data_IF_911077040686
#
_entry.id   IF_911077040686
#
_cell.length_a   1.000
_cell.length_b   1.000
_cell.length_c   1.000
_cell.angle_alpha   90.00
_cell.angle_beta   90.00
_cell.angle_gamma   90.00
#
_symmetry.space_group_name_H-M   'P 1'
#
loop_
_entity.id
_entity.type
_entity.pdbx_description
1 polymer ?
#
# COMPACT_ATOMS: atom_id res chain seq x y z
N UNK A 1 3.21 -1.00 -9.77
CA UNK A 1 3.83 -1.70 -9.12
C UNK A 1 4.56 -3.42 -9.42
N UNK A 2 5.73 -3.17 -9.23
CA UNK A 2 6.42 -4.68 -9.63
C UNK A 2 6.27 -6.17 -8.82
N UNK A 3 5.92 -6.86 -9.11
CA UNK A 3 5.84 -8.41 -8.82
C UNK A 3 7.48 -8.87 -8.13
N UNK A 4 7.22 -9.18 -7.24
CA UNK A 4 8.63 -9.71 -6.31
C UNK A 4 9.58 -10.31 -6.79
N UNK A 5 9.13 -11.56 -8.11
CA UNK A 5 10.06 -12.11 -8.95
C UNK A 5 10.63 -11.19 -10.25
N UNK A 6 9.94 -9.96 -10.30
CA UNK A 6 10.16 -9.08 -11.14
C UNK A 6 9.88 -9.42 -12.79
N UNK A 7 9.07 -11.08 -12.97
CA UNK A 7 8.41 -11.11 -14.13
C UNK A 7 6.97 -10.30 -14.53
N UNK A 8 6.18 -9.82 -13.40
CA UNK A 8 5.41 -9.23 -13.54
C UNK A 8 5.53 -7.85 -12.86
N UNK A 9 4.33 -6.82 -13.69
CA UNK A 9 4.32 -5.53 -12.78
C UNK A 9 2.92 -5.40 -13.30
N UNK A 10 2.16 -4.60 -12.11
CA UNK A 10 0.77 -3.88 -12.81
C UNK A 10 0.50 -2.64 -12.84
N UNK A 11 -0.07 -1.67 -13.33
CA UNK A 11 -0.35 -0.66 -13.47
C UNK A 11 -1.63 -0.09 -13.46
N UNK A 12 -1.94 0.98 -12.96
CA UNK A 12 -3.12 1.55 -12.31
C UNK A 12 -3.64 3.02 -13.77
N UNK A 13 -4.97 3.08 -14.04
CA UNK A 13 -4.99 4.09 -15.08
C UNK A 13 -6.38 4.74 -14.11
N UNK A 14 -6.33 5.50 -13.54
CA UNK A 14 -7.60 6.19 -12.76
C UNK A 14 -8.46 6.58 -13.53
N UNK A 15 -8.35 7.01 -14.30
CA UNK A 15 -9.65 7.71 -15.36
C UNK A 15 -10.02 6.79 -16.23
N UNK A 16 -9.80 5.64 -16.28
CA UNK A 16 -10.02 4.36 -16.99
C UNK A 16 -10.95 3.78 -16.17
N UNK A 17 -12.01 4.14 -14.88
CA UNK A 17 -12.34 3.36 -13.88
C UNK A 17 -13.54 2.99 -14.34
N UNK A 18 -14.57 3.47 -15.42
CA UNK A 18 -15.67 2.72 -15.99
C UNK A 18 -15.13 1.41 -16.89
N UNK A 19 -13.64 1.45 -17.38
CA UNK A 19 -13.45 0.81 -18.22
C UNK A 19 -12.38 -0.79 -17.59
N UNK A 20 -12.76 -2.24 -18.02
CA UNK A 20 -11.42 -3.11 -17.69
C UNK A 20 -10.33 -3.12 -17.39
N UNK A 21 -10.05 -1.59 -18.45
CA UNK A 21 -8.18 -1.48 -18.25
C UNK A 21 -8.11 -0.35 -17.25
N UNK A 22 -8.73 -0.20 -15.95
CA UNK A 22 -8.20 0.73 -15.11
C UNK A 22 -7.47 -0.05 -14.00
N UNK A 23 -6.80 -1.59 -14.18
CA UNK A 23 -6.13 -2.11 -13.77
C UNK A 23 -5.67 -3.64 -14.93
N UNK A 24 -4.16 -2.79 -15.09
CA UNK A 24 -3.33 -3.70 -16.21
C UNK A 24 -2.25 -4.40 -15.32
N UNK A 25 -1.82 -5.76 -15.76
CA UNK A 25 -1.15 -6.51 -15.69
C UNK A 25 -0.40 -6.83 -16.66
N UNK A 26 0.79 -6.60 -16.36
CA UNK A 26 1.83 -7.13 -17.48
C UNK A 26 2.72 -8.14 -17.24
N UNK A 27 3.47 -9.11 -18.57
CA UNK A 27 4.04 -10.00 -18.51
C UNK A 27 5.40 -9.34 -18.91
N UNK A 28 6.38 -9.38 -18.24
CA UNK A 28 8.13 -8.59 -19.12
C UNK A 28 8.15 -9.79 -20.41
N UNK A 29 8.59 -10.14 -19.66
CA UNK A 29 9.09 -12.16 -20.46
C UNK A 29 8.17 -12.27 -21.92
N UNK A 30 6.83 -11.74 -21.88
CA UNK A 30 5.96 -11.91 -23.39
C UNK A 30 5.80 -10.69 -23.37
N UNK A 31 5.89 -9.76 -23.04
CA UNK A 31 5.18 -8.53 -24.04
C UNK A 31 4.04 -8.61 -23.94
N UNK A 32 3.27 -9.46 -22.62
CA UNK A 32 2.04 -9.05 -23.03
C UNK A 32 1.48 -8.59 -21.75
N UNK A 33 -0.15 -8.13 -21.80
CA UNK A 33 -0.50 -6.83 -20.84
C UNK A 33 -2.20 -7.44 -21.15
N UNK A 34 -2.23 -7.35 -19.78
CA UNK A 34 -4.08 -8.44 -19.51
C UNK A 34 -4.67 -7.46 -18.58
N UNK A 35 -5.82 -7.51 -18.46
CA UNK A 35 -6.95 -7.46 -17.36
C UNK A 35 -7.06 -8.59 -16.79
N UNK A 36 -6.64 -8.16 -15.33
CA UNK A 36 -7.15 -9.52 -14.84
C UNK A 36 -8.31 -9.62 -14.24
N UNK A 37 -8.89 -8.75 -14.65
CA UNK A 37 -10.38 -9.06 -14.34
C UNK A 37 -11.71 -8.98 -15.31
N UNK A 38 -12.29 -9.97 -15.62
CA UNK A 38 -13.44 -9.70 -16.32
C UNK A 38 -14.72 -8.38 -15.53
N UNK A 39 -15.04 -7.50 -16.14
CA UNK A 39 -16.09 -6.57 -16.09
C UNK A 39 -17.25 -6.67 -15.13
N UNK A 40 -16.61 -6.25 -13.77
CA UNK A 40 -17.61 -6.82 -12.67
C UNK A 40 -18.88 -5.46 -12.97
N UNK A 41 -20.25 -6.27 -12.97
CA UNK A 41 -21.50 -5.09 -13.54
C UNK A 41 -21.62 -4.04 -12.27
N UNK A 42 -20.63 -3.63 -11.37
CA UNK A 42 -20.87 -2.74 -10.38
C UNK A 42 -20.34 -1.34 -10.21
N UNK A 43 -19.44 -1.41 -11.68
CA UNK A 43 -17.96 -0.24 -11.61
C UNK A 43 -18.78 1.02 -12.33
N UNK A 44 -20.13 1.64 -12.12
CA UNK A 44 -20.85 2.63 -12.49
C UNK A 44 -20.64 3.92 -11.51
N UNK A 45 -20.15 3.82 -10.41
CA UNK A 45 -19.37 5.25 -9.64
C UNK A 45 -17.80 5.30 -9.72
N UNK A 46 -18.19 6.31 -9.82
CA UNK A 46 -16.89 6.90 -9.75
C UNK A 46 -16.02 6.63 -8.16
N UNK A 47 -16.83 6.53 -7.11
CA UNK A 47 -16.12 5.58 -5.70
C UNK A 47 -15.95 4.27 -6.11
N UNK A 48 -15.59 4.07 -7.47
CA UNK A 48 -14.63 2.94 -7.19
C UNK A 48 -13.00 3.36 -7.97
N UNK A 49 -13.03 4.36 -8.38
CA UNK A 49 -11.53 4.57 -8.79
C UNK A 49 -10.63 4.22 -8.10
N UNK A 50 -9.91 2.99 -9.16
CA UNK A 50 -8.22 2.51 -8.27
C UNK A 50 -7.55 3.74 -8.14
N UNK A 51 -6.87 3.18 -7.15
CA UNK A 51 -5.92 4.30 -6.53
C UNK A 51 -4.45 3.54 -6.82
N UNK A 52 -4.39 2.46 -6.21
CA UNK A 52 -3.37 1.87 -5.85
C UNK A 52 -3.26 0.13 -6.05
N UNK A 53 -2.30 -0.51 -6.59
CA UNK A 53 -2.12 -2.03 -6.51
C UNK A 53 -1.04 -2.63 -5.66
N UNK A 54 -0.80 -3.66 -5.18
CA UNK A 54 0.36 -4.33 -4.90
C UNK A 54 -0.45 -6.06 -5.07
N UNK A 55 0.58 -6.76 -5.40
CA UNK A 55 0.51 -8.05 -5.75
C UNK A 55 1.60 -8.74 -3.89
N UNK A 56 0.88 -9.88 -4.07
CA UNK A 56 0.92 -10.81 -2.58
C UNK A 56 2.65 -11.29 -2.92
N UNK A 57 3.55 -11.40 -2.22
CA UNK A 57 4.62 -11.98 -2.05
C UNK A 57 4.57 -13.01 -3.12
N UNK A 58 4.31 -14.11 -2.15
CA UNK A 58 4.32 -15.71 -2.51
C UNK A 58 2.80 -16.20 -3.19
N UNK A 59 1.45 -15.71 -2.72
CA UNK A 59 0.34 -16.35 -3.30
C UNK A 59 0.10 -15.08 -5.20
N UNK A 60 -0.78 -16.09 -5.76
CA UNK A 60 -0.78 -15.17 -6.92
C UNK A 60 -2.53 -14.29 -6.84
N UNK A 61 -2.03 -13.71 -5.66
CA UNK A 61 -2.98 -12.72 -5.16
C UNK A 61 -2.92 -11.17 -5.70
N UNK A 62 -3.86 -10.62 -5.69
CA UNK A 62 -3.80 -8.72 -6.79
C UNK A 62 -4.37 -8.08 -5.75
N UNK A 63 -3.87 -7.29 -4.63
CA UNK A 63 -4.96 -6.14 -4.27
C UNK A 63 -4.82 -4.93 -4.84
N UNK A 64 -6.05 -4.53 -5.07
CA UNK A 64 -7.01 -3.86 -5.50
C UNK A 64 -7.76 -2.73 -4.71
N UNK A 65 -6.96 -1.49 -4.24
CA UNK A 65 -7.08 -0.33 -3.62
C UNK A 65 -8.01 0.25 -4.55
N UNK A 66 -9.54 0.56 -3.90
CA UNK A 66 -10.61 1.42 -4.54
C UNK A 66 -10.32 3.10 -3.32
N UNK A 67 -11.17 4.00 -3.91
CA UNK A 67 -11.49 4.85 -2.56
C UNK A 67 -11.60 4.71 -1.10
N UNK A 68 -12.72 3.93 -1.00
CA UNK A 68 -12.87 3.26 0.16
C UNK A 68 -12.81 1.61 0.58
N UNK A 69 -12.30 0.92 -0.16
CA UNK A 69 -12.39 -0.91 -0.08
C UNK A 69 -10.76 -1.12 -0.85
N UNK A 70 -9.92 -2.31 -0.46
CA UNK A 70 -9.49 -3.05 -0.61
C UNK A 70 -9.44 -4.29 -1.29
N UNK A 71 -9.91 -4.31 -2.84
CA UNK A 71 -10.28 -5.92 -2.94
C UNK A 71 -9.08 -6.90 -3.37
N UNK A 72 -9.14 -7.91 -2.79
CA UNK A 72 -8.45 -9.02 -3.27
C UNK A 72 -8.85 -10.08 -4.04
N UNK A 73 -8.15 -10.19 -5.11
CA UNK A 73 -8.15 -10.76 -6.56
C UNK A 73 -7.22 -12.35 -6.04
N UNK A 74 -8.09 -13.48 -6.36
CA UNK A 74 -7.09 -14.72 -7.18
C UNK A 74 -7.15 -14.22 -9.00
N UNK A 75 -5.47 -14.49 -8.81
CA UNK A 75 -4.96 -13.98 -10.61
C UNK A 75 -5.42 -15.62 -11.34
N UNK A 76 -5.44 -16.15 -10.55
CA UNK A 76 -5.64 -17.90 -11.53
C UNK A 76 -6.90 -17.79 -11.57
N UNK A 77 -7.68 -17.83 -10.73
CA UNK A 77 -9.57 -18.52 -10.77
C UNK A 77 -10.00 -16.89 -11.21
N UNK A 78 -9.11 -15.67 -11.34
CA UNK A 78 -10.04 -14.82 -11.69
C UNK A 78 -11.40 -14.09 -11.08
N UNK A 79 -11.19 -14.57 -9.86
CA UNK A 79 -12.61 -14.53 -8.97
C UNK A 79 -11.99 -13.17 -7.71
N UNK A 80 -12.76 -12.40 -7.39
CA UNK A 80 -12.66 -12.11 -6.48
C UNK A 80 -12.85 -13.10 -4.85
N UNK A 81 -11.87 -12.62 -4.27
CA UNK A 81 -11.38 -13.68 -2.99
C UNK A 81 -12.09 -13.19 -1.64
N UNK A 82 -11.77 -11.69 -1.64
CA UNK A 82 -11.90 -10.84 -0.37
C UNK A 82 -12.16 -9.43 -0.68
N UNK A 83 -12.87 -9.11 0.59
CA UNK A 83 -12.77 -7.31 0.36
C UNK A 83 -12.55 -6.88 1.75
N UNK A 84 -11.77 -6.07 2.04
CA UNK A 84 -11.41 -5.47 3.31
C UNK A 84 -11.98 -4.02 3.43
N UNK A 85 -12.64 -3.93 4.60
CA UNK A 85 -13.50 -2.58 4.80
C UNK A 85 -12.52 -1.34 5.86
N UNK A 86 -11.88 -0.31 5.09
CA UNK A 86 -10.50 -0.04 5.67
C UNK A 86 -11.67 1.01 6.46
N UNK A 87 -12.83 1.65 6.57
CA UNK A 87 -13.57 2.68 6.95
C UNK A 87 -13.41 4.19 7.09
N UNK A 88 -12.23 4.17 5.59
CA UNK A 88 -11.57 5.54 5.74
C UNK A 88 -12.62 6.28 4.47
N UNK A 89 -12.54 7.66 4.12
CA UNK A 89 -12.92 8.12 2.65
C UNK A 89 -12.49 7.83 1.63
N UNK A 90 -11.03 8.03 1.55
CA UNK A 90 -10.10 7.61 0.71
C UNK A 90 -8.80 6.80 1.22
N UNK A 91 -9.13 6.07 0.19
CA UNK A 91 -7.24 5.34 0.43
C UNK A 91 -6.61 6.01 -0.21
N UNK A 92 -5.16 6.64 -0.15
CA UNK A 92 -4.16 6.62 -0.65
C UNK A 92 -2.48 6.31 -1.12
N UNK A 93 -2.62 4.89 -0.33
CA UNK A 93 -1.87 3.99 -0.82
C UNK A 93 -2.10 2.72 0.19
N UNK A 94 -1.29 1.57 -0.23
CA UNK A 94 -1.49 0.19 -0.10
C UNK A 94 0.50 -0.67 -0.27
N UNK A 95 0.22 -1.48 1.12
CA UNK A 95 1.50 -1.99 1.15
C UNK A 95 1.27 -3.54 1.57
N UNK A 96 1.75 -4.65 1.56
CA UNK A 96 1.48 -6.06 1.75
C UNK A 96 3.24 -6.19 2.57
N UNK A 97 2.85 -7.04 3.14
CA UNK A 97 3.89 -7.34 4.11
C UNK A 97 4.86 -8.80 4.10
N UNK A 98 5.95 -8.58 4.23
CA UNK A 98 6.64 -9.88 3.03
C UNK A 98 6.07 -11.40 3.53
N UNK A 99 5.46 -11.24 4.58
CA UNK A 99 5.18 -12.53 4.44
C UNK A 99 3.56 -13.04 4.24
N UNK A 100 3.23 -12.38 3.72
CA UNK A 100 1.96 -12.12 2.80
C UNK A 100 0.50 -11.98 3.92
N UNK A 101 0.57 -11.67 4.83
CA UNK A 101 -0.52 -12.16 5.66
C UNK A 101 -1.32 -11.23 6.34
N UNK A 102 -0.35 -9.43 5.86
CA UNK A 102 -0.59 -8.47 6.96
C UNK A 102 -0.18 -7.40 5.59
N UNK A 103 -1.71 -6.42 5.62
CA UNK A 103 -1.31 -5.25 5.04
C UNK A 103 -1.30 -3.65 5.49
N UNK A 104 -0.86 -2.87 5.12
CA UNK A 104 -0.75 -1.82 5.73
C UNK A 104 -1.73 -0.70 4.70
N UNK A 105 -2.34 -0.04 4.85
CA UNK A 105 -3.09 0.97 4.18
C UNK A 105 -3.00 2.21 4.63
N UNK A 106 -2.77 3.46 4.08
CA UNK A 106 -2.62 4.56 4.43
C UNK A 106 -3.97 5.53 3.84
N UNK A 107 -4.49 6.78 4.41
CA UNK A 107 -5.54 7.21 4.07
C UNK A 107 -5.39 8.66 4.36
N UNK A 108 -6.12 9.47 3.46
CA UNK A 108 -6.37 10.74 3.77
C UNK A 108 -6.79 11.28 4.85
N UNK A 109 -7.76 10.37 5.28
CA UNK A 109 -8.17 10.91 6.59
C UNK A 109 -7.08 10.82 7.85
N UNK A 110 -5.73 10.87 7.35
CA UNK A 110 -4.62 10.95 8.30
C UNK A 110 -4.35 9.38 9.16
N UNK A 111 -5.06 8.36 8.57
CA UNK A 111 -5.24 7.25 9.18
C UNK A 111 -4.16 6.14 8.71
N UNK A 112 -3.25 5.64 9.30
CA UNK A 112 -2.60 4.11 8.94
C UNK A 112 -3.16 3.28 9.41
N UNK A 113 -3.33 2.05 8.35
CA UNK A 113 -4.47 1.10 8.64
C UNK A 113 -3.50 -0.39 8.79
N UNK A 114 -3.40 -1.32 9.82
CA UNK A 114 -2.57 -2.39 9.72
C UNK A 114 -4.02 -3.86 9.72
N UNK A 115 -3.82 -4.75 8.42
CA UNK A 115 -4.58 -5.23 8.33
C UNK A 115 -3.73 -6.28 8.54
N UNK A 116 -4.56 -7.58 9.53
CA UNK A 116 -4.22 -8.92 9.45
C UNK A 116 -5.18 -10.09 8.75
N UNK A 117 -5.03 -10.54 7.45
CA UNK A 117 -5.67 -10.83 6.25
C UNK A 117 -6.59 -12.36 7.12
N UNK A 118 -6.09 -13.14 7.79
CA UNK A 118 -6.56 -14.28 8.81
C UNK A 118 -7.35 -14.31 9.86
N UNK A 119 -7.25 -12.96 10.18
CA UNK A 119 -8.02 -12.65 11.01
C UNK A 119 -9.49 -12.06 10.81
N UNK A 120 -9.59 -10.73 10.03
CA UNK A 120 -10.42 -10.06 10.29
C UNK A 120 -10.58 -9.14 8.70
N UNK A 121 -12.07 -9.10 8.06
CA UNK A 121 -12.01 -7.92 6.62
C UNK A 121 -11.97 -6.73 7.45
N UNK A 122 -11.85 -6.00 8.62
CA UNK A 122 -11.14 -4.89 9.33
C UNK A 122 -10.09 -4.16 9.47
N UNK A 123 -9.74 -3.07 9.76
CA UNK A 123 -8.32 -2.96 10.62
C UNK A 123 -7.83 -3.68 11.57
N UNK A 124 -6.87 -4.25 12.08
CA UNK A 124 -6.88 -4.90 13.37
C UNK A 124 -6.22 -3.82 14.22
N UNK A 125 -5.46 -2.62 13.57
CA UNK A 125 -4.95 -1.26 14.46
C UNK A 125 -5.73 -0.69 13.48
N UNK A 126 -5.79 0.76 14.15
CA UNK A 126 -5.64 2.08 13.25
C UNK A 126 -4.98 3.18 14.81
N UNK A 127 -4.14 3.73 13.35
CA UNK A 127 -2.79 4.40 13.92
C UNK A 127 -3.13 5.79 13.12
N UNK A 128 -3.05 7.00 13.89
CA UNK A 128 -3.28 8.38 13.96
C UNK A 128 -2.05 8.92 14.63
N UNK A 129 -0.90 9.14 14.11
CA UNK A 129 0.28 9.66 14.14
C UNK A 129 0.35 11.51 13.77
N UNK A 130 0.14 10.79 11.94
CA UNK A 130 0.18 12.45 11.14
C UNK A 130 -0.63 12.94 11.46
N UNK A 131 -0.15 14.41 11.21
CA UNK A 131 -1.39 15.77 11.65
C UNK A 131 -2.03 15.74 10.21
N UNK A 132 -1.55 15.30 8.90
CA UNK A 132 -2.02 15.58 7.21
C UNK A 132 -1.86 14.12 7.01
N UNK A 133 -2.60 14.69 5.75
CA UNK A 133 -3.15 13.27 4.67
C UNK A 133 -1.65 12.52 4.87
N UNK A 134 -1.93 10.74 4.82
CA UNK A 134 -0.65 10.42 4.67
C UNK A 134 -0.80 9.44 2.99
N UNK A 135 0.55 9.47 2.46
CA UNK A 135 0.55 9.51 1.07
C UNK A 135 1.17 8.16 0.54
N UNK A 136 2.06 8.23 1.76
CA UNK A 136 2.96 6.66 1.00
C UNK A 136 3.29 5.71 2.12
N UNK A 137 2.85 4.71 2.46
CA UNK A 137 3.20 3.68 3.39
C UNK A 137 4.19 2.38 2.71
N UNK A 138 5.18 1.69 3.43
CA UNK A 138 6.14 0.68 3.00
C UNK A 138 6.54 -0.05 4.14
N UNK A 139 6.34 -1.29 3.79
CA UNK A 139 6.92 -2.35 4.43
C UNK A 139 8.40 -2.36 4.18
N UNK A 140 9.49 -2.67 4.50
CA UNK A 140 11.10 -2.91 4.67
C UNK A 140 10.50 -4.76 4.38
N UNK A 141 11.27 -4.57 3.04
CA UNK A 141 11.31 -6.42 2.20
C UNK A 141 12.10 -7.51 3.39
N UNK A 142 12.79 -7.17 4.27
CA UNK A 142 13.64 -7.86 5.29
C UNK A 142 13.42 -7.42 6.60
N UNK A 143 13.78 -6.24 7.31
CA UNK A 143 13.76 -5.96 8.65
C UNK A 143 12.15 -5.81 9.22
N UNK A 144 11.82 -6.17 10.44
CA UNK A 144 10.60 -5.76 11.07
C UNK A 144 10.16 -4.29 10.91
N UNK A 145 10.79 -3.20 9.91
CA UNK A 145 10.39 -2.12 10.21
C UNK A 145 9.17 -1.97 9.12
N UNK A 146 8.42 -0.77 9.34
CA UNK A 146 7.35 -0.34 7.67
C UNK A 146 7.56 1.63 8.52
N UNK A 147 7.27 2.40 6.84
CA UNK A 147 7.07 3.50 7.41
C UNK A 147 6.01 3.98 6.55
N UNK A 148 5.38 5.24 6.92
CA UNK A 148 4.41 6.32 6.63
C UNK A 148 4.64 7.59 6.17
N UNK A 149 4.59 8.17 5.28
CA UNK A 149 4.64 9.67 4.72
C UNK A 149 3.71 10.64 4.26
N UNK A 150 3.90 11.81 4.78
CA UNK A 150 2.20 12.41 5.23
C UNK A 150 2.49 14.10 4.42
N UNK A 151 1.66 14.87 4.53
CA UNK A 151 1.65 16.15 4.26
C UNK A 151 2.08 16.80 5.01
N UNK A 152 2.02 16.37 6.06
CA UNK A 152 2.68 17.27 7.32
C UNK A 152 4.08 17.03 7.61
N UNK A 153 4.91 16.68 6.32
CA UNK A 153 6.16 16.81 5.80
C UNK A 153 7.09 16.06 6.82
N UNK A 154 6.11 15.03 7.53
CA UNK A 154 7.00 13.79 7.86
C UNK A 154 6.82 12.70 7.47
N UNK A 155 8.31 12.08 7.89
CA UNK A 155 8.31 10.46 7.60
C UNK A 155 8.50 9.86 8.99
N UNK A 156 7.41 8.68 9.53
CA UNK A 156 7.22 8.33 10.59
C UNK A 156 7.79 6.21 10.38
N UNK A 157 8.90 6.13 11.31
CA UNK A 157 9.48 4.81 11.16
C UNK A 157 8.56 4.05 12.31
N UNK A 158 8.43 3.16 12.22
CA UNK A 158 7.87 2.15 13.12
C UNK A 158 8.47 0.59 12.90
N UNK A 159 8.78 -0.05 14.50
CA UNK A 159 8.84 -1.63 15.07
C UNK A 159 7.66 -1.86 14.32
N UNK A 160 7.57 -3.40 13.45
CA UNK A 160 6.46 -4.32 13.52
C UNK A 160 6.62 -5.48 13.70
N UNK A 161 6.63 -6.31 14.68
CA UNK A 161 7.12 -7.88 15.02
C UNK A 161 5.96 -8.69 14.79
N UNK A 162 5.59 -9.24 13.85
CA UNK A 162 5.12 -10.27 13.75
C UNK A 162 4.96 -11.56 13.58
N UNK A 163 4.33 -12.11 14.63
CA UNK A 163 4.65 -13.42 15.10
C UNK A 163 3.66 -14.61 14.37
N UNK A 164 4.59 -15.89 14.13
CA UNK A 164 4.13 -16.95 13.31
C UNK A 164 3.29 -17.42 14.41
N UNK A 165 2.95 -17.38 15.70
CA UNK A 165 1.71 -17.88 16.63
C UNK A 165 0.91 -17.07 16.40
N UNK A 166 -0.32 -17.75 16.08
CA UNK A 166 -1.43 -16.66 16.14
C UNK A 166 -2.15 -16.19 17.19
N UNK A 167 -1.47 -16.84 18.26
CA UNK A 167 -2.41 -16.04 19.67
C UNK A 167 -1.30 -14.76 20.07
N UNK A 168 0.05 -14.77 19.60
CA UNK A 168 0.35 -13.41 19.90
C UNK A 168 -0.17 -12.20 18.39
N UNK A 169 -0.66 -11.09 19.33
CA UNK A 169 -0.60 -10.11 18.60
C UNK A 169 0.25 -9.31 17.86
N UNK A 170 0.29 -9.01 16.62
CA UNK A 170 1.64 -8.09 15.96
C UNK A 170 2.29 -7.04 16.75
N UNK A 171 3.23 -6.67 17.14
CA UNK A 171 3.64 -5.70 18.21
C UNK A 171 4.37 -4.44 16.93
N UNK A 172 3.50 -3.02 17.38
CA UNK A 172 3.47 -1.88 16.52
C UNK A 172 4.15 -0.74 17.75
N UNK A 173 5.45 -0.50 17.45
CA UNK A 173 5.94 0.59 18.13
C UNK A 173 6.52 1.10 17.50
N UNK A 174 6.11 2.96 17.26
CA UNK A 174 6.71 3.92 16.74
C UNK A 174 8.03 4.21 17.69
N UNK A 175 9.01 4.08 15.91
CA UNK A 175 10.53 4.23 16.75
C UNK A 175 10.79 5.84 16.36
N UNK A 176 11.05 6.23 15.16
CA UNK A 176 11.49 7.98 14.99
C UNK A 176 10.43 8.63 14.34
N UNK A 177 10.32 10.04 14.05
CA UNK A 177 9.62 10.90 13.06
C UNK A 177 11.26 11.71 12.67
N UNK A 178 10.98 11.21 10.77
CA UNK A 178 12.09 11.80 10.40
C UNK A 178 11.79 13.29 9.90
N UNK A 179 12.43 14.27 10.26
CA UNK A 179 11.93 15.41 10.04
C UNK A 179 13.10 16.41 8.76
N UNK A 180 12.57 17.00 7.93
CA UNK A 180 13.77 17.36 6.89
C UNK A 180 12.95 18.08 5.76
N UNK A 181 12.06 17.23 5.23
CA UNK A 181 11.19 18.03 4.43
C UNK A 181 10.35 19.21 5.02
N UNK A 182 10.12 20.39 3.96
CA UNK A 182 9.53 21.26 4.35
C UNK A 182 8.56 21.03 3.13
N UNK A 183 6.74 21.81 3.37
CA UNK A 183 5.91 21.85 3.12
C UNK A 183 6.16 22.67 1.78
N UNK A 184 5.17 22.24 0.31
CA UNK A 184 5.50 22.74 -0.79
C UNK A 184 3.72 22.99 -0.83
N UNK A 185 2.90 23.76 -1.37
CA UNK A 185 1.71 23.93 -1.52
C UNK A 185 0.95 22.39 -0.73
N UNK A 186 0.56 23.39 0.51
CA UNK A 186 0.10 22.46 1.26
C UNK A 186 0.36 20.95 1.08
N UNK A 187 1.26 20.30 0.43
CA UNK A 187 2.03 19.25 0.23
C UNK A 187 3.38 18.84 1.13
N UNK A 188 3.61 17.89 1.64
CA UNK A 188 4.58 17.35 2.28
C UNK A 188 5.56 15.98 1.71
N UNK A 189 5.43 14.87 2.35
CA UNK A 189 6.48 13.79 1.55
C UNK A 189 5.46 12.83 1.23
N UNK A 190 5.69 13.25 -0.29
CA UNK A 190 4.38 12.13 -1.31
C UNK A 190 4.83 10.57 -1.60
N UNK A 191 6.07 10.25 -1.58
CA UNK A 191 6.37 9.07 -1.27
C UNK A 191 7.87 8.70 -0.89
N UNK A 192 7.79 7.16 -0.26
CA UNK A 192 8.98 6.63 0.37
C UNK A 192 9.09 5.00 -0.26
N UNK A 193 10.39 4.88 -0.47
CA UNK A 193 10.77 3.23 -0.82
C UNK A 193 12.26 3.23 0.18
N UNK A 194 12.03 2.09 0.70
CA UNK A 194 12.51 1.07 1.46
C UNK A 194 14.24 0.63 0.63
N UNK A 195 15.06 0.87 0.97
CA UNK A 195 16.41 0.01 0.31
C UNK A 195 15.81 -1.58 0.44
N UNK A 196 16.29 -2.51 -0.59
CA UNK A 196 15.89 -3.44 -0.61
C UNK A 196 16.51 -4.55 0.46
N UNK A 197 18.05 -4.31 1.54
CA UNK A 197 18.74 -4.73 1.77
C UNK A 197 19.07 -4.22 3.54
N UNK A 198 18.94 -3.30 2.78
CA UNK A 198 20.22 -2.01 4.37
C UNK A 198 18.98 -1.13 5.09
N UNK A 199 18.35 -0.57 5.88
CA UNK A 199 17.17 -0.37 7.13
C UNK A 199 17.33 0.90 6.59
N UNK A 200 17.80 1.41 5.46
CA UNK A 200 17.48 2.81 4.78
C UNK A 200 16.14 2.92 4.16
N UNK A 201 16.10 4.52 4.53
CA UNK A 201 15.04 4.37 3.61
C UNK A 201 14.57 6.07 2.67
N UNK A 202 14.55 5.60 1.46
CA UNK A 202 14.51 6.93 0.33
C UNK A 202 12.95 7.58 0.66
N UNK A 203 12.77 9.33 0.76
CA UNK A 203 12.07 9.84 0.94
C UNK A 203 12.01 10.88 -0.35
N UNK A 204 10.41 11.37 -1.28
CA UNK A 204 10.89 12.03 -1.80
C UNK A 204 9.61 13.23 -1.97
N UNK A 205 9.64 14.76 -1.05
CA UNK A 205 8.66 15.67 -0.95
C UNK A 205 8.41 16.10 -2.15
N UNK A 206 7.03 17.34 -1.64
CA UNK A 206 6.93 18.42 -2.60
C UNK A 206 7.57 19.47 -2.69
N UNK A 207 8.37 19.20 -1.72
CA UNK A 207 10.05 20.76 -2.17
C UNK A 207 10.75 20.46 -2.47
N UNK A 208 10.74 19.27 -3.50
CA UNK A 208 11.32 19.14 -4.84
C UNK A 208 12.78 18.45 -4.32
N UNK A 209 12.60 17.63 -3.15
CA UNK A 209 14.01 17.06 -2.32
C UNK A 209 13.44 15.60 -2.49
N UNK A 210 14.77 14.83 -2.51
CA UNK A 210 14.88 13.66 -2.41
C UNK A 210 15.63 13.09 -1.05
N UNK A 211 15.47 12.41 0.06
CA UNK A 211 16.09 12.64 0.97
C UNK A 211 16.48 10.91 0.76
N UNK A 212 17.71 10.85 1.63
CA UNK A 212 18.21 8.87 1.81
C UNK A 212 18.30 9.41 3.61
N UNK A 213 17.51 8.30 4.28
CA UNK A 213 17.77 8.25 5.67
C UNK A 213 18.51 6.87 5.98
N UNK A 214 19.64 7.03 6.79
CA UNK A 214 20.48 6.32 7.53
C UNK A 214 20.24 5.41 8.56
N UNK A 215 20.44 4.49 9.02
CA UNK A 215 20.82 4.73 10.69
C UNK A 215 21.66 4.81 11.35
#
# INVERSE_FOLDING_TARGET
>A
RWHARGDYFATVCPDAAASSNAVLVHQVTRHRSQAPFRRTKHTGSSAFAVQCVAFHPARPLLFVATQRYVRVFDLVQQTLHKTLQPGVRWISSLDVHPSGDHVLVGSYDRRLLWFDLDLSERPYKALRYHSRAVRSVAFHPRYPLFASAADDATVHVYHATVYSDLSQNALLVPLKILRGHSEADALGVLSIAWHPTQPWLLSGGADRDARLWTA
#
